data_IF_362114495209
#
_entry.id   IF_362114495209
#
_cell.length_a   1.000
_cell.length_b   1.000
_cell.length_c   1.000
_cell.angle_alpha   90.00
_cell.angle_beta   90.00
_cell.angle_gamma   90.00
#
_symmetry.space_group_name_H-M   'P 1'
#
loop_
_entity.id
_entity.type
_entity.pdbx_description
1 polymer ?
#
# COMPACT_ATOMS: atom_id res chain seq x y z
N UNK A 1 -11.53 -5.73 -6.54
CA UNK A 1 -11.88 -4.17 -6.38
C UNK A 1 -12.66 -3.45 -7.00
N UNK A 2 -13.38 -3.53 -8.03
CA UNK A 2 -14.34 -2.69 -8.87
C UNK A 2 -15.58 -2.66 -7.89
N UNK A 3 -16.15 -4.53 -7.98
CA UNK A 3 -17.14 -4.54 -6.88
C UNK A 3 -17.25 -4.00 -5.41
N UNK A 4 -16.15 -3.38 -4.79
CA UNK A 4 -15.97 -3.35 -3.71
C UNK A 4 -15.00 -1.51 -3.30
N UNK A 5 -15.34 -1.09 -4.67
CA UNK A 5 -14.75 0.46 -4.99
C UNK A 5 -13.23 0.81 -3.86
N UNK A 6 -12.45 0.10 -4.33
CA UNK A 6 -10.70 0.02 -3.60
C UNK A 6 -10.35 -0.29 -5.02
N UNK A 7 -8.45 -0.18 -4.56
CA UNK A 7 -7.82 -0.03 -5.13
C UNK A 7 -6.94 -1.78 -4.23
N UNK A 8 -6.26 -2.19 -5.60
CA UNK A 8 -5.05 -3.23 -5.97
C UNK A 8 -3.90 -3.11 -6.17
N UNK A 9 -2.95 -3.01 -4.63
CA UNK A 9 -1.19 -2.43 -5.23
C UNK A 9 -0.67 -4.40 -5.94
N UNK A 10 -0.37 -3.91 -6.92
CA UNK A 10 0.54 -4.89 -7.29
C UNK A 10 1.94 -4.99 -7.73
N UNK A 11 2.96 -5.86 -8.06
CA UNK A 11 4.04 -5.46 -9.07
C UNK A 11 3.50 -5.31 -10.46
N UNK A 12 4.36 -4.62 -11.13
CA UNK A 12 3.80 -4.13 -12.86
C UNK A 12 4.06 -5.65 -13.42
N UNK A 13 5.27 -5.98 -13.16
CA UNK A 13 5.67 -7.71 -13.86
C UNK A 13 4.64 -8.05 -13.51
N UNK A 14 3.62 -8.20 -12.92
CA UNK A 14 2.45 -9.10 -12.50
C UNK A 14 0.97 -8.30 -13.35
N UNK A 15 1.09 -7.26 -13.34
CA UNK A 15 0.06 -6.36 -13.41
C UNK A 15 0.21 -7.13 -15.22
N UNK A 16 1.15 -7.06 -16.05
CA UNK A 16 1.50 -6.85 -17.24
C UNK A 16 1.27 -8.75 -17.44
N UNK A 17 2.19 -9.24 -16.77
CA UNK A 17 1.62 -10.99 -17.22
C UNK A 17 0.59 -11.20 -17.23
N UNK A 18 -0.29 -10.47 -16.39
CA UNK A 18 -2.11 -10.97 -15.98
C UNK A 18 -2.96 -10.13 -16.98
N UNK A 19 -1.76 -9.13 -17.94
CA UNK A 19 -3.20 -8.05 -18.84
C UNK A 19 -4.24 -7.42 -17.62
N UNK A 20 -3.50 -7.05 -16.73
CA UNK A 20 -4.91 -6.35 -15.32
C UNK A 20 -4.86 -4.90 -15.57
N UNK A 21 -4.73 -4.45 -16.83
CA UNK A 21 -4.53 -2.77 -16.86
C UNK A 21 -5.81 -2.24 -16.92
N UNK A 22 -6.23 -1.92 -15.48
CA UNK A 22 -7.79 -1.14 -14.84
C UNK A 22 -7.36 -0.20 -14.39
N UNK A 23 -8.66 1.20 -13.76
CA UNK A 23 -8.11 2.41 -13.08
C UNK A 23 -7.87 1.72 -11.72
N UNK A 24 -8.80 0.73 -11.10
CA UNK A 24 -8.61 0.35 -9.79
C UNK A 24 -7.22 -0.55 -9.59
N UNK A 25 -6.40 -1.01 -10.21
CA UNK A 25 -4.96 -1.24 -10.33
C UNK A 25 -4.24 -0.40 -9.97
N UNK A 26 -2.76 -0.84 -9.00
CA UNK A 26 -2.00 -0.05 -8.97
C UNK A 26 -0.49 -0.51 -8.90
N UNK A 27 -0.20 -0.59 -10.35
CA UNK A 27 1.34 -0.91 -10.45
C UNK A 27 2.30 -0.14 -9.74
N UNK A 28 3.50 -1.39 -8.94
CA UNK A 28 4.03 -1.25 -8.03
C UNK A 28 5.16 -1.61 -8.89
N UNK A 29 6.24 -0.33 -9.39
CA UNK A 29 7.28 -0.12 -9.93
C UNK A 29 8.64 -0.24 -9.43
N UNK A 30 9.68 -1.32 -9.62
CA UNK A 30 10.81 -0.99 -8.90
C UNK A 30 11.92 -0.38 -10.02
N UNK A 31 11.86 -0.37 -10.95
CA UNK A 31 12.82 0.11 -11.54
C UNK A 31 11.97 1.02 -13.26
N UNK A 32 11.75 2.01 -13.08
CA UNK A 32 10.96 2.67 -13.83
C UNK A 32 11.48 3.29 -15.47
N UNK A 33 11.03 3.04 -16.60
CA UNK A 33 11.75 2.80 -17.34
C UNK A 33 10.40 4.29 -18.23
N UNK A 34 10.40 5.44 -19.03
CA UNK A 34 9.19 5.72 -19.74
C UNK A 34 8.20 4.76 -20.56
N UNK A 35 8.81 3.22 -20.91
CA UNK A 35 7.49 2.39 -21.53
C UNK A 35 7.04 1.75 -20.37
N UNK A 36 7.28 1.27 -19.30
CA UNK A 36 6.83 1.30 -18.12
C UNK A 36 5.95 2.07 -17.76
N UNK A 37 5.87 3.64 -17.65
CA UNK A 37 4.49 4.37 -17.44
C UNK A 37 3.88 4.22 -18.91
N UNK A 38 3.96 3.95 -19.89
CA UNK A 38 2.87 3.97 -21.02
C UNK A 38 2.23 2.54 -20.61
N UNK A 39 2.62 1.74 -20.39
CA UNK A 39 1.97 0.13 -19.96
C UNK A 39 0.59 -0.01 -19.15
N UNK A 40 0.62 1.54 -18.64
CA UNK A 40 -0.60 1.48 -17.69
C UNK A 40 -1.27 2.54 -17.76
N UNK A 41 -1.76 2.77 -19.10
CA UNK A 41 -2.98 3.72 -19.56
C UNK A 41 -3.99 3.85 -18.39
N UNK A 42 -4.73 3.47 -18.17
CA UNK A 42 -5.60 3.42 -17.03
C UNK A 42 -5.13 3.38 -15.38
N UNK A 43 -4.40 3.15 -15.51
CA UNK A 43 -4.12 3.52 -13.88
C UNK A 43 -4.23 5.02 -13.71
N UNK A 44 -4.88 5.24 -12.40
CA UNK A 44 -5.09 6.58 -11.43
C UNK A 44 -3.65 6.42 -10.71
N UNK A 45 -3.23 5.52 -10.21
CA UNK A 45 -2.09 5.89 -9.41
C UNK A 45 -0.74 4.53 -9.47
N UNK A 46 0.45 5.04 -9.77
CA UNK A 46 1.57 5.00 -9.94
C UNK A 46 2.27 4.67 -8.58
N UNK A 47 3.11 3.34 -8.38
CA UNK A 47 3.45 3.17 -7.05
C UNK A 47 5.09 3.01 -7.14
N UNK A 48 6.18 4.06 -6.95
CA UNK A 48 7.62 3.55 -6.85
C UNK A 48 8.17 2.59 -5.79
N UNK A 49 8.33 1.31 -5.52
CA UNK A 49 8.74 0.29 -4.66
C UNK A 49 9.40 1.07 -3.60
N UNK A 50 10.20 1.79 -4.00
CA UNK A 50 11.46 2.90 -3.44
C UNK A 50 11.63 4.27 -3.56
N UNK A 51 11.72 5.33 -2.58
CA UNK A 51 12.48 6.32 -2.90
C UNK A 51 14.27 6.16 -3.94
N UNK A 52 13.69 6.70 -5.23
CA UNK A 52 14.93 7.20 -5.96
C UNK A 52 14.16 8.30 -6.50
N UNK A 53 15.26 9.42 -5.86
CA UNK A 53 14.89 11.14 -7.46
C UNK A 53 14.56 10.75 -8.75
N UNK A 54 15.59 10.05 -9.08
CA UNK A 54 16.00 10.03 -10.91
C UNK A 54 15.00 9.09 -10.80
N UNK A 55 14.08 8.29 -10.53
CA UNK A 55 12.81 7.18 -11.03
C UNK A 55 11.56 7.72 -10.80
N UNK A 56 11.74 8.57 -9.57
CA UNK A 56 10.25 9.69 -9.59
C UNK A 56 10.24 10.40 -10.53
N UNK A 57 11.43 11.26 -11.02
CA UNK A 57 10.92 12.44 -11.88
C UNK A 57 10.83 11.87 -13.01
N UNK A 58 11.65 10.83 -13.35
CA UNK A 58 11.09 10.00 -14.73
C UNK A 58 9.82 9.51 -15.16
N UNK A 59 9.51 9.01 -13.61
CA UNK A 59 8.10 8.30 -13.81
C UNK A 59 7.20 9.55 -13.88
N UNK A 60 6.77 10.64 -12.74
CA UNK A 60 6.31 11.88 -12.94
C UNK A 60 6.31 12.70 -14.09
N UNK A 61 6.85 12.42 -15.07
CA UNK A 61 7.06 12.84 -16.28
C UNK A 61 7.01 12.02 -17.41
N UNK A 62 6.45 10.69 -17.38
CA UNK A 62 6.08 9.81 -18.29
C UNK A 62 4.95 9.44 -18.10
N UNK A 63 3.88 10.14 -16.85
CA UNK A 63 2.23 9.84 -17.12
C UNK A 63 1.74 11.22 -16.31
N UNK A 64 0.13 10.65 -16.71
CA UNK A 64 -0.96 11.77 -15.91
C UNK A 64 -0.96 11.02 -14.68
N UNK A 65 -0.90 10.04 -14.65
CA UNK A 65 -1.19 9.43 -13.11
C UNK A 65 -0.89 10.08 -11.66
N UNK A 66 -1.21 9.81 -10.57
CA UNK A 66 -0.62 9.91 -9.77
C UNK A 66 0.34 9.05 -9.36
N UNK A 67 1.93 9.86 -8.66
CA UNK A 67 2.73 9.09 -8.07
C UNK A 67 3.01 8.77 -6.67
N UNK A 68 2.73 7.65 -6.33
CA UNK A 68 3.03 7.63 -5.27
C UNK A 68 4.79 6.94 -5.13
N UNK A 69 5.15 6.85 -3.48
CA UNK A 69 6.24 6.72 -3.13
C UNK A 69 5.65 5.24 -2.12
N UNK A 70 6.55 4.07 -1.52
CA UNK A 70 6.93 3.36 -0.71
C UNK A 70 8.29 3.38 -0.24
N UNK A 71 7.75 3.65 1.69
CA UNK A 71 8.49 3.72 2.36
C UNK A 71 8.40 3.34 3.40
N UNK A 72 9.24 2.06 3.69
CA UNK A 72 9.78 1.12 4.85
C UNK A 72 9.94 1.62 6.29
N UNK A 73 10.03 2.04 7.05
CA UNK A 73 10.01 2.12 8.48
C UNK A 73 11.38 1.68 8.65
N UNK A 74 12.30 1.49 7.97
CA UNK A 74 13.79 1.05 8.45
C UNK A 74 14.99 2.85 8.91
N UNK A 75 15.76 2.72 8.89
CA UNK A 75 17.21 3.65 9.30
C UNK A 75 16.18 4.75 8.25
N UNK A 76 16.24 5.85 8.93
CA UNK A 76 16.53 7.21 8.30
C UNK A 76 15.27 7.47 7.14
N UNK A 77 13.76 6.28 7.50
CA UNK A 77 12.72 6.47 6.72
C UNK A 77 12.27 8.21 6.65
N UNK A 78 12.27 8.69 7.72
CA UNK A 78 12.22 10.31 8.04
C UNK A 78 12.49 11.55 6.79
N UNK A 79 13.69 11.06 7.19
CA UNK A 79 14.28 11.86 5.96
C UNK A 79 13.65 11.15 4.54
N UNK A 80 14.02 10.10 4.08
CA UNK A 80 13.46 9.19 3.08
C UNK A 80 11.87 10.02 2.88
N UNK A 81 11.24 10.14 3.89
CA UNK A 81 9.63 10.23 3.44
C UNK A 81 9.76 12.47 2.77
N UNK A 82 10.18 13.23 3.78
CA UNK A 82 10.46 14.50 3.34
C UNK A 82 10.95 14.74 2.08
N UNK A 83 12.32 13.95 1.49
CA UNK A 83 12.85 13.60 0.01
C UNK A 83 11.45 13.52 -0.94
N UNK A 84 10.68 12.87 -0.36
CA UNK A 84 9.44 12.30 -1.53
C UNK A 84 8.41 13.25 -1.39
N UNK A 85 8.18 13.66 -0.77
CA UNK A 85 7.46 15.36 0.03
C UNK A 85 7.66 16.23 -0.64
N UNK A 86 9.00 16.81 -0.68
CA UNK A 86 9.22 18.11 -1.01
C UNK A 86 9.59 17.62 -2.68
N UNK A 87 9.66 16.67 -2.97
CA UNK A 87 9.67 16.00 -4.94
C UNK A 87 8.27 16.06 -5.18
N UNK A 88 7.04 16.34 -4.80
CA UNK A 88 6.06 16.28 -4.32
C UNK A 88 5.14 15.51 -4.96
N UNK A 89 5.46 14.30 -4.48
CA UNK A 89 5.22 12.75 -4.44
C UNK A 89 3.53 13.03 -4.26
N UNK A 90 2.23 13.09 -4.51
CA UNK A 90 1.10 12.54 -4.29
C UNK A 90 0.58 11.74 -3.56
N UNK A 91 1.08 10.53 -3.01
CA UNK A 91 1.01 9.28 -2.42
C UNK A 91 2.41 8.95 -1.65
N UNK A 92 2.47 8.93 -0.02
CA UNK A 92 3.18 8.22 0.72
C UNK A 92 2.51 7.42 1.24
N UNK A 93 3.12 5.61 0.53
CA UNK A 93 3.08 4.65 1.26
C UNK A 93 3.53 4.00 2.33
N UNK A 94 3.38 3.68 3.56
CA UNK A 94 4.34 3.66 4.56
C UNK A 94 3.96 2.54 4.92
N UNK A 95 5.24 1.56 4.97
CA UNK A 95 4.98 -0.18 5.00
C UNK A 95 5.73 -0.40 6.51
N UNK A 96 5.23 -0.92 7.53
CA UNK A 96 5.87 -1.72 8.64
C UNK A 96 6.00 -3.20 7.94
N UNK A 97 6.21 -4.12 9.16
CA UNK A 97 6.23 -5.83 8.65
C UNK A 97 5.18 -6.07 9.05
N UNK A 98 4.81 -7.44 8.92
CA UNK A 98 3.22 -8.06 8.83
C UNK A 98 3.30 -8.08 10.32
N UNK A 99 3.60 -8.12 11.21
CA UNK A 99 3.26 -7.87 12.76
C UNK A 99 3.33 -6.36 13.22
N UNK A 100 3.20 -5.67 12.11
CA UNK A 100 3.58 -3.85 12.55
C UNK A 100 4.18 -3.12 13.38
N UNK A 101 5.63 -3.84 12.97
CA UNK A 101 6.83 -3.00 13.75
C UNK A 101 7.37 -2.59 12.41
N UNK A 102 8.02 -1.59 12.78
CA UNK A 102 9.47 -0.79 11.93
C UNK A 102 10.64 -2.12 12.17
N UNK A 103 11.65 -1.82 11.39
CA UNK A 103 13.08 -2.13 11.63
C UNK A 103 13.67 -1.82 13.01
N UNK A 104 13.53 -0.47 13.81
CA UNK A 104 13.65 -0.43 14.86
C UNK A 104 12.62 -1.39 16.28
N UNK A 105 12.14 -2.02 15.91
CA UNK A 105 11.10 -2.92 16.24
C UNK A 105 9.92 -1.97 17.17
N UNK A 106 9.92 -1.04 16.98
CA UNK A 106 8.90 -0.04 16.98
C UNK A 106 7.26 -0.52 16.53
N UNK A 107 5.83 -0.43 17.68
CA UNK A 107 4.87 -0.56 16.58
C UNK A 107 4.44 0.58 15.50
N UNK A 108 3.92 -0.21 14.80
CA UNK A 108 3.43 0.92 13.39
C UNK A 108 2.89 1.85 13.96
N UNK A 109 1.53 2.03 15.32
CA UNK A 109 0.95 3.32 15.39
C UNK A 109 1.71 4.07 16.00
N UNK A 110 2.85 4.29 16.55
CA UNK A 110 3.58 4.88 16.97
C UNK A 110 4.62 5.73 16.00
N UNK A 111 4.82 5.14 14.34
CA UNK A 111 5.60 5.45 13.44
C UNK A 111 4.78 6.12 13.29
N UNK A 112 3.37 5.66 12.74
CA UNK A 112 2.17 6.39 11.75
C UNK A 112 2.50 7.98 12.51
N UNK A 113 1.52 7.76 13.83
CA UNK A 113 1.49 9.38 14.36
C UNK A 113 3.07 10.11 14.34
N UNK A 114 4.04 9.37 14.25
CA UNK A 114 5.19 10.09 14.38
C UNK A 114 5.68 10.91 12.72
N UNK A 115 5.24 9.94 11.76
CA UNK A 115 5.33 10.56 10.29
C UNK A 115 3.74 11.68 9.91
N UNK A 116 2.41 11.25 10.42
CA UNK A 116 2.10 12.52 10.51
C UNK A 116 2.53 13.63 11.22
N UNK A 117 3.01 13.80 12.58
CA UNK A 117 3.62 14.93 12.72
C UNK A 117 4.41 16.00 12.58
N UNK A 118 5.17 14.80 12.13
CA UNK A 118 6.10 15.26 10.89
C UNK A 118 6.55 16.19 9.98
N UNK A 119 5.01 16.09 9.60
CA UNK A 119 4.22 16.61 8.25
C UNK A 119 3.54 17.83 8.49
N UNK A 120 3.06 17.60 9.80
CA UNK A 120 2.42 18.61 10.25
C UNK A 120 3.51 20.42 10.62
N UNK A 121 4.28 19.34 11.62
CA UNK A 121 5.43 20.39 11.77
C UNK A 121 6.28 20.68 10.82
N UNK A 122 6.34 20.20 9.31
CA UNK A 122 7.23 21.13 8.40
C UNK A 122 5.96 21.79 7.09
N UNK A 123 4.43 21.69 7.92
CA UNK A 123 3.50 22.06 7.64
C UNK A 123 2.91 21.93 6.18
N UNK A 124 3.37 20.87 5.74
CA UNK A 124 2.93 19.93 4.54
C UNK A 124 2.29 18.86 4.31
N UNK A 125 1.48 18.42 5.43
CA UNK A 125 0.66 17.46 5.77
C UNK A 125 -0.32 17.40 4.41
N UNK A 126 -0.89 18.78 4.27
CA UNK A 126 -2.34 18.99 3.50
C UNK A 126 -1.81 18.44 2.20
N UNK A 127 -0.38 18.42 1.98
CA UNK A 127 0.15 18.09 0.42
C UNK A 127 0.71 16.99 0.12
N UNK A 128 0.09 16.02 0.36
CA UNK A 128 0.10 14.07 0.92
C UNK A 128 -1.16 13.57 1.18
N UNK A 129 -1.31 12.52 0.35
CA UNK A 129 -2.33 10.96 1.05
C UNK A 129 -1.02 10.56 1.25
N UNK A 130 -1.19 10.04 2.85
CA UNK A 130 -0.69 8.89 3.64
C UNK A 130 -1.49 7.76 3.74
N UNK A 131 -1.03 6.54 3.41
CA UNK A 131 -1.15 5.32 3.55
C UNK A 131 -0.59 4.01 4.09
N UNK A 132 -0.95 3.62 5.48
CA UNK A 132 -0.29 2.14 6.09
C UNK A 132 -0.61 1.30 5.81
N UNK A 133 0.37 0.43 5.90
CA UNK A 133 0.48 -0.80 5.55
C UNK A 133 1.18 -2.11 7.01
N UNK A 134 0.78 -2.54 7.09
CA UNK A 134 1.50 -3.70 8.41
C UNK A 134 0.84 -4.16 9.34
N UNK A 135 0.50 -5.28 9.84
CA UNK A 135 -0.06 -5.32 11.34
C UNK A 135 -1.29 -4.90 11.50
N UNK A 136 -2.81 -4.56 10.28
CA UNK A 136 -3.46 -4.05 10.63
C UNK A 136 -4.23 -5.72 9.71
N UNK A 137 -4.74 -6.14 11.03
CA UNK A 137 -5.42 -7.11 10.75
C UNK A 137 -7.02 -7.30 11.07
N UNK A 138 -7.61 -6.46 11.84
CA UNK A 138 -9.00 -6.18 12.62
C UNK A 138 -9.55 -5.26 11.83
N UNK A 139 -10.85 -4.74 11.75
CA UNK A 139 -11.44 -3.51 11.66
C UNK A 139 -11.23 -2.85 12.60
N UNK A 140 -11.28 -2.54 13.51
CA UNK A 140 -10.95 -1.82 14.92
C UNK A 140 -9.48 -1.22 14.82
N UNK A 141 -8.74 -1.62 14.03
CA UNK A 141 -7.13 -1.38 13.85
C UNK A 141 -7.36 0.05 12.46
N UNK A 142 -8.75 0.18 11.24
CA UNK A 142 -8.88 1.13 11.02
C UNK A 142 -8.99 2.47 11.29
N UNK A 143 -9.96 2.72 12.26
CA UNK A 143 -10.44 4.23 13.09
C UNK A 143 -8.68 3.93 14.10
N UNK A 144 -8.20 3.48 14.39
CA UNK A 144 -6.82 3.71 15.23
C UNK A 144 -5.88 4.17 14.50
N UNK A 145 -5.65 3.66 12.90
CA UNK A 145 -4.70 4.62 12.08
C UNK A 145 -4.91 5.11 11.29
N UNK A 146 -6.57 6.06 11.23
CA UNK A 146 -7.10 7.34 10.93
C UNK A 146 -6.97 8.18 11.72
N UNK A 147 -6.93 7.95 13.03
CA UNK A 147 -6.40 8.84 13.74
C UNK A 147 -5.15 9.19 14.29
N UNK A 148 -4.33 7.86 14.26
CA UNK A 148 -2.97 8.45 13.76
C UNK A 148 -2.64 9.22 12.67
N UNK A 149 -3.21 9.62 12.26
CA UNK A 149 -2.97 10.86 10.68
C UNK A 149 -2.82 10.46 9.28
N UNK A 150 -3.50 8.84 9.12
CA UNK A 150 -3.52 8.40 7.82
C UNK A 150 -4.84 8.92 7.15
N UNK A 151 -4.85 8.33 5.90
CA UNK A 151 -5.82 9.05 4.48
C UNK A 151 -6.52 7.64 4.51
N UNK A 152 -5.78 6.59 4.07
CA UNK A 152 -6.19 5.26 4.13
C UNK A 152 -4.97 3.86 4.48
N UNK A 153 -5.71 3.08 4.48
CA UNK A 153 -4.80 1.50 4.92
C UNK A 153 -4.54 0.24 3.95
N UNK A 154 -3.98 0.25 3.54
CA UNK A 154 -3.60 -1.01 3.02
C UNK A 154 -3.15 -2.76 3.45
N UNK A 155 -3.92 -3.56 3.36
CA UNK A 155 -4.32 -4.73 3.61
C UNK A 155 -3.68 -5.99 2.98
N UNK A 156 -3.03 -6.45 3.74
CA UNK A 156 -2.43 -7.91 3.35
C UNK A 156 -2.94 -9.02 4.00
N UNK A 157 -2.74 -9.24 5.02
CA UNK A 157 -2.70 -10.59 5.24
C UNK A 157 -4.51 -10.66 5.50
N UNK A 158 -5.47 -9.49 6.16
CA UNK A 158 -7.01 -9.81 6.05
C UNK A 158 -7.32 -10.27 4.55
N UNK A 159 -6.92 -10.31 3.68
CA UNK A 159 -7.23 -10.50 2.35
C UNK A 159 -6.77 -12.24 2.19
N UNK A 160 -5.42 -12.35 2.48
CA UNK A 160 -5.04 -13.80 2.43
C UNK A 160 -5.81 -14.71 3.30
N UNK A 161 -6.17 -14.02 4.50
CA UNK A 161 -7.29 -15.07 5.70
C UNK A 161 -8.47 -15.31 5.36
N UNK A 162 -8.98 -14.32 4.63
CA UNK A 162 -10.68 -13.94 4.43
C UNK A 162 -10.59 -15.10 2.93
N UNK A 163 -9.53 -15.51 1.91
CA UNK A 163 -9.43 -16.35 1.17
C UNK A 163 -8.75 -17.87 1.82
N UNK A 164 -8.85 -18.12 2.94
CA UNK A 164 -8.32 -19.30 3.71
C UNK A 164 -7.05 -19.51 2.75
N UNK A 165 -6.47 -18.74 2.73
CA UNK A 165 -4.86 -18.47 2.89
C UNK A 165 -4.13 -18.90 3.94
N UNK A 166 -2.63 -19.77 3.45
CA UNK A 166 -1.84 -20.03 4.40
C UNK A 166 -0.12 -18.72 4.79
N UNK A 167 -0.08 -18.24 5.33
CA UNK A 167 1.12 -17.71 5.32
C UNK A 167 2.40 -18.70 5.30
N UNK A 168 3.31 -18.91 5.38
CA UNK A 168 4.74 -19.19 5.40
C UNK A 168 5.68 -18.38 5.26
N UNK A 169 7.34 -18.53 6.19
CA UNK A 169 8.16 -18.22 6.08
C UNK A 169 8.13 -16.66 7.43
N UNK A 170 9.18 -16.35 7.40
CA UNK A 170 9.24 -14.73 8.00
C UNK A 170 8.63 -13.34 7.96
N UNK A 171 7.54 -13.35 9.10
CA UNK A 171 6.59 -12.55 8.87
C UNK A 171 7.10 -10.90 9.17
N UNK A 172 8.75 -10.80 9.37
CA UNK A 172 9.53 -10.03 9.67
C UNK A 172 10.06 -8.73 8.47
N UNK A 173 9.58 -9.48 7.51
CA UNK A 173 10.16 -8.97 6.21
C UNK A 173 8.99 -9.30 5.11
N UNK A 174 8.57 -8.71 4.25
CA UNK A 174 7.57 -8.70 3.34
C UNK A 174 7.84 -9.77 2.26
N UNK A 175 8.65 -9.70 1.53
CA UNK A 175 10.02 -10.60 1.05
C UNK A 175 9.81 -12.03 1.46
N UNK A 176 10.07 -12.23 2.94
CA UNK A 176 9.91 -13.21 3.08
C UNK A 176 8.70 -14.30 3.61
N UNK A 177 7.84 -13.47 3.23
CA UNK A 177 6.19 -14.23 3.28
C UNK A 177 6.16 -15.23 2.08
N UNK A 178 5.71 -16.16 2.17
CA UNK A 178 4.27 -16.88 1.25
C UNK A 178 3.52 -16.98 1.37
N UNK A 179 3.03 -16.32 0.65
CA UNK A 179 0.91 -17.23 0.47
C UNK A 179 0.50 -18.14 0.12
N UNK A 180 -0.21 -19.48 0.54
CA UNK A 180 -0.89 -20.36 -0.04
C UNK A 180 -2.12 -20.37 -0.03
N UNK A 181 -2.74 -20.30 -1.10
CA UNK A 181 -4.48 -20.48 -1.45
C UNK A 181 -4.78 -22.13 -1.39
N UNK A 182 -6.07 -22.09 -1.56
CA UNK A 182 -6.77 -22.96 -1.25
C UNK A 182 -7.05 -23.62 -2.80
N UNK A 183 -6.13 -25.08 -3.12
CA UNK A 183 -6.18 -25.88 -4.53
C UNK A 183 -7.75 -25.29 -5.57
N UNK A 184 -8.91 -25.68 -4.60
CA UNK A 184 -10.09 -25.32 -5.60
C UNK A 184 -10.60 -24.24 -5.21
N UNK A 185 -10.22 -22.65 -5.27
CA UNK A 185 -10.40 -21.51 -5.38
C UNK A 185 -11.08 -21.18 -6.28
N UNK A 186 -12.44 -20.90 -6.55
CA UNK A 186 -13.01 -20.17 -8.21
C UNK A 186 -12.88 -18.79 -7.76
N UNK A 187 -13.32 -17.81 -8.68
CA UNK A 187 -13.24 -16.52 -8.90
C UNK A 187 -14.54 -15.95 -8.03
N UNK A 188 -15.63 -16.38 -8.68
CA UNK A 188 -16.89 -15.84 -7.80
C UNK A 188 -16.57 -16.31 -6.23
N UNK A 189 -15.81 -17.37 -6.03
CA UNK A 189 -15.85 -17.99 -3.96
C UNK A 189 -14.98 -16.72 -3.54
N UNK A 190 -13.58 -16.67 -4.52
CA UNK A 190 -12.75 -15.33 -3.95
C UNK A 190 -13.17 -14.16 -3.71
N UNK A 191 -13.68 -13.39 -4.74
CA UNK A 191 -14.60 -11.96 -5.07
C UNK A 191 -15.73 -12.00 -3.77
N UNK A 192 -16.57 -13.47 -3.49
CA UNK A 192 -17.55 -13.03 -2.31
C UNK A 192 -16.95 -13.49 -1.22
N UNK A 193 -15.46 -14.09 -0.93
CA UNK A 193 -15.36 -13.54 0.54
C UNK A 193 -14.38 -12.31 0.93
N UNK A 194 -13.91 -11.69 -0.30
CA UNK A 194 -13.85 -10.48 0.02
C UNK A 194 -14.67 -9.51 -0.32
N UNK A 195 -15.71 -9.86 -0.90
CA UNK A 195 -16.81 -8.65 -0.52
C UNK A 195 -17.49 -8.51 0.89
N UNK A 196 -17.53 -9.90 1.61
CA UNK A 196 -17.66 -10.63 2.93
C UNK A 196 -16.70 -9.74 4.08
N UNK A 197 -15.67 -9.71 3.69
CA UNK A 197 -14.47 -9.16 4.50
C UNK A 197 -14.72 -7.43 4.54
N UNK A 198 -14.91 -6.68 3.49
CA UNK A 198 -15.20 -5.07 3.38
C UNK A 198 -16.67 -5.21 3.88
N UNK A 199 -17.63 -6.19 3.68
CA UNK A 199 -19.00 -5.59 3.75
C UNK A 199 -18.80 -5.76 5.69
N UNK A 200 -17.75 -6.99 6.52
CA UNK A 200 -18.18 -7.15 7.89
C UNK A 200 -17.08 -6.13 8.53
N UNK A 201 -16.52 -5.64 7.58
CA UNK A 201 -15.33 -4.54 8.34
C UNK A 201 -16.31 -3.13 8.25
N UNK A 202 -16.79 -2.95 7.26
CA UNK A 202 -17.87 -1.80 7.44
C UNK A 202 -18.61 -1.86 8.45
N UNK A 203 -19.69 -2.68 8.43
CA UNK A 203 -20.38 -2.54 9.45
C UNK A 203 -20.14 -2.45 10.58
N UNK A 204 -19.27 -3.37 11.57
CA UNK A 204 -18.18 -3.25 12.48
C UNK A 204 -17.67 -1.98 13.05
N UNK A 205 -17.66 -0.99 11.82
CA UNK A 205 -17.13 0.35 11.67
C UNK A 205 -18.49 1.31 11.92
N UNK A 206 -19.91 1.10 11.79
CA UNK A 206 -20.73 1.71 11.75
C UNK A 206 -21.47 1.36 13.12
N UNK A 207 -21.32 0.29 13.77
CA UNK A 207 -21.58 0.27 14.85
C UNK A 207 -21.18 1.18 16.21
#
# INVERSE_FOLDING_TARGET
CKRIDTLACMNASDVLDWGLDAPHIVPVVSSPSPETAASFPKARLIELDAWNKQAFELLRSSTEALVGVRINFTDGWQETMMKAVNNRADVIHLNADLHGRGGDGRFVSDLLKEAHMLLIEKGCRDMVTLIGAGGIVSADHLPKAIISGLDAVALDLPVLFALQGRSHGSLQTRDGVKGTLPRKMTNDWAEQRLTNLCGSWRDQLLE
#
